data_IF_465520772806
#
_entry.id   IF_465520772806
#
_cell.length_a   1.000
_cell.length_b   1.000
_cell.length_c   1.000
_cell.angle_alpha   90.00
_cell.angle_beta   90.00
_cell.angle_gamma   90.00
#
_symmetry.space_group_name_H-M   'P 1'
#
loop_
_entity.id
_entity.type
_entity.pdbx_description
1 polymer ?
#
# COMPACT_ATOMS: atom_id res chain seq x y z
N UNK A 1 -3.51 20.57 -5.46
CA UNK A 1 -2.99 21.15 -6.48
C UNK A 1 -1.79 22.68 -6.35
N UNK A 2 -2.12 23.57 -5.07
CA UNK A 2 -1.01 24.45 -5.02
C UNK A 2 0.50 24.07 -4.58
N UNK A 3 0.68 22.41 -3.92
CA UNK A 3 1.90 21.80 -3.78
C UNK A 3 2.87 21.44 -5.04
N UNK A 4 2.22 21.32 -6.46
CA UNK A 4 2.76 20.70 -7.33
C UNK A 4 3.66 21.81 -7.65
N UNK A 5 2.95 22.92 -7.92
CA UNK A 5 3.91 24.48 -8.00
C UNK A 5 5.02 24.71 -7.48
N UNK A 6 5.31 24.01 -6.57
CA UNK A 6 6.53 24.33 -5.54
C UNK A 6 7.40 23.05 -5.48
N UNK A 7 7.56 22.49 -6.86
CA UNK A 7 8.68 21.84 -7.27
C UNK A 7 8.68 20.73 -5.81
N UNK A 8 8.21 19.76 -4.43
CA UNK A 8 8.72 19.23 -3.79
C UNK A 8 8.79 18.21 -4.46
N UNK A 9 10.05 17.26 -3.69
CA UNK A 9 10.10 16.17 -4.12
C UNK A 9 9.23 14.86 -3.89
N UNK A 10 8.48 14.97 -2.44
CA UNK A 10 7.64 14.00 -1.60
C UNK A 10 6.46 15.05 -1.57
N UNK A 11 5.31 14.48 -1.47
CA UNK A 11 4.21 15.26 -0.93
C UNK A 11 3.65 14.05 -0.31
N UNK A 12 3.19 14.56 1.61
CA UNK A 12 2.41 13.92 2.43
C UNK A 12 0.67 14.15 2.35
N UNK A 13 -0.30 13.59 1.85
CA UNK A 13 -1.75 13.71 2.21
C UNK A 13 -1.84 13.17 3.53
N UNK A 14 -1.99 14.52 4.70
CA UNK A 14 -2.41 13.36 5.87
C UNK A 14 -3.57 12.32 5.43
N UNK A 15 -4.84 12.50 5.15
CA UNK A 15 -5.75 11.48 4.53
C UNK A 15 -6.57 11.91 3.59
N UNK A 16 -6.88 10.82 2.58
CA UNK A 16 -7.25 10.87 1.51
C UNK A 16 -9.09 10.40 2.15
N UNK A 17 -10.28 11.16 1.10
CA UNK A 17 -11.51 11.32 1.88
C UNK A 17 -12.50 11.00 1.15
N UNK A 18 -12.18 11.63 -0.41
CA UNK A 18 -12.77 12.33 -1.52
C UNK A 18 -12.02 12.34 -2.88
N UNK A 19 -12.84 13.31 -3.48
CA UNK A 19 -11.98 14.01 -4.83
C UNK A 19 -10.73 14.13 -5.19
N UNK A 20 -10.03 14.67 -3.55
CA UNK A 20 -8.85 15.07 -4.00
C UNK A 20 -7.65 13.43 -3.92
N UNK A 21 -8.56 12.55 -4.34
CA UNK A 21 -7.53 11.38 -4.32
C UNK A 21 -6.99 11.64 -5.92
N UNK A 22 -7.98 12.04 -6.70
CA UNK A 22 -7.37 11.99 -8.09
C UNK A 22 -5.91 13.05 -8.28
N UNK A 23 -6.35 13.84 -7.61
CA UNK A 23 -5.14 15.02 -7.38
C UNK A 23 -3.82 14.77 -6.84
N UNK A 24 -3.33 14.01 -5.61
CA UNK A 24 -3.07 12.74 -5.16
C UNK A 24 -2.27 11.55 -5.87
N UNK A 25 -3.05 10.85 -6.69
CA UNK A 25 -2.72 10.14 -8.00
C UNK A 25 -1.81 10.71 -9.26
N UNK A 26 -2.55 11.55 -9.14
CA UNK A 26 -1.96 12.56 -10.63
C UNK A 26 -0.47 12.94 -10.25
N UNK A 27 -0.56 13.58 -8.43
CA UNK A 27 1.06 14.20 -8.10
C UNK A 27 1.99 12.78 -7.87
N UNK A 28 1.37 11.53 -7.47
CA UNK A 28 2.23 10.77 -7.40
C UNK A 28 3.18 10.17 -8.36
N UNK A 29 2.03 10.10 -10.25
CA UNK A 29 2.32 9.78 -11.32
C UNK A 29 3.12 10.91 -11.96
N UNK A 30 3.49 11.86 -11.15
CA UNK A 30 3.78 13.34 -12.09
C UNK A 30 5.55 13.29 -11.41
N UNK A 31 6.19 12.91 -10.63
CA UNK A 31 7.46 12.56 -10.61
C UNK A 31 7.70 13.37 -9.19
N UNK A 32 6.50 13.20 -8.07
CA UNK A 32 6.87 13.34 -6.63
C UNK A 32 7.11 11.71 -6.29
N UNK A 33 7.87 11.46 -6.36
CA UNK A 33 8.16 9.72 -5.96
C UNK A 33 8.67 9.57 -4.57
N UNK A 34 7.78 8.70 -3.67
CA UNK A 34 7.54 8.93 -2.08
C UNK A 34 7.02 9.49 -1.48
N UNK A 35 5.83 9.60 -2.29
CA UNK A 35 4.70 10.78 -1.48
C UNK A 35 3.65 9.34 -0.79
N UNK A 36 3.19 9.99 0.06
CA UNK A 36 2.46 9.24 1.06
C UNK A 36 0.99 9.31 1.59
N UNK A 37 0.24 8.85 1.78
CA UNK A 37 -1.30 9.47 2.33
C UNK A 37 -1.76 8.12 3.05
N UNK A 38 -2.98 8.72 3.92
CA UNK A 38 -3.42 7.38 5.05
C UNK A 38 -4.58 7.73 3.99
N UNK A 39 -5.51 6.14 4.16
CA UNK A 39 -7.09 5.98 3.68
C UNK A 39 -7.66 5.21 4.76
N UNK A 40 -9.19 5.15 5.06
CA UNK A 40 -9.91 4.28 5.94
C UNK A 40 -10.11 3.11 4.85
N UNK A 41 -9.93 2.07 5.42
CA UNK A 41 -9.94 0.60 4.95
C UNK A 41 -9.74 -0.51 5.64
N UNK A 42 -10.77 -1.17 5.45
CA UNK A 42 -10.94 -2.64 6.35
C UNK A 42 -9.60 -3.76 6.15
N UNK A 43 -9.29 -3.70 4.64
CA UNK A 43 -8.07 -4.55 4.00
C UNK A 43 -7.45 -3.75 2.86
N UNK A 44 -6.15 -4.04 2.84
CA UNK A 44 -5.72 -3.71 1.30
C UNK A 44 -6.05 -3.52 0.07
N UNK A 45 -7.13 -4.31 -0.29
CA UNK A 45 -8.09 -4.71 -1.21
C UNK A 45 -9.22 -3.62 -1.23
N UNK A 46 -10.21 -3.64 -0.02
CA UNK A 46 -10.91 -2.71 -0.04
C UNK A 46 -9.82 -0.98 -0.04
N UNK A 47 -9.05 -0.74 0.22
CA UNK A 47 -8.05 0.59 0.16
C UNK A 47 -8.56 0.63 -1.69
N UNK A 48 -8.03 -0.24 -2.14
CA UNK A 48 -7.88 -0.29 -3.51
C UNK A 48 -9.42 0.28 -4.20
N UNK A 49 -10.44 -0.47 -3.79
CA UNK A 49 -11.58 -0.14 -4.16
C UNK A 49 -12.24 1.37 -3.76
N UNK A 50 -11.83 1.79 -2.45
CA UNK A 50 -12.03 3.13 -1.85
C UNK A 50 -11.45 4.31 -2.81
N UNK A 51 -10.18 4.24 -3.35
CA UNK A 51 -9.28 4.96 -4.06
C UNK A 51 -10.20 5.17 -5.32
N UNK A 52 -10.83 3.88 -5.92
CA UNK A 52 -11.30 4.08 -7.04
C UNK A 52 -12.77 5.12 -7.06
N UNK A 53 -13.55 4.64 -5.43
CA UNK A 53 -14.77 5.65 -5.41
C UNK A 53 -14.64 7.03 -5.22
N UNK A 54 -13.55 7.34 -4.07
CA UNK A 54 -12.88 8.60 -4.34
C UNK A 54 -12.94 9.67 -5.25
N UNK A 55 -11.85 8.68 -6.16
CA UNK A 55 -11.43 9.42 -7.16
C UNK A 55 -12.99 9.93 -8.70
N UNK A 56 -13.63 8.97 -8.81
CA UNK A 56 -14.74 9.00 -9.14
C UNK A 56 -15.94 10.16 -8.65
N UNK A 57 -15.50 10.73 -7.67
CA UNK A 57 -16.15 11.71 -6.34
C UNK A 57 -15.21 13.21 -7.24
N UNK A 58 -14.11 13.05 -7.96
CA UNK A 58 -13.68 14.45 -8.36
C UNK A 58 -14.13 14.73 -9.10
N UNK A 59 -15.72 14.56 -9.96
CA UNK A 59 -16.28 14.76 -11.19
C UNK A 59 -15.66 14.98 -12.09
N UNK A 60 -14.31 14.52 -12.37
CA UNK A 60 -14.31 13.87 -13.43
C UNK A 60 -14.61 12.80 -14.61
N UNK A 61 -15.32 13.04 -15.28
CA UNK A 61 -15.94 11.60 -15.93
C UNK A 61 -14.94 10.27 -16.41
N UNK A 62 -13.82 10.01 -15.93
CA UNK A 62 -12.99 9.14 -16.53
C UNK A 62 -13.18 7.35 -16.09
N UNK A 63 -13.13 6.75 -17.64
CA UNK A 63 -13.11 5.58 -17.65
C UNK A 63 -12.84 4.79 -16.54
N UNK A 64 -13.49 3.65 -15.83
CA UNK A 64 -13.19 3.13 -14.74
C UNK A 64 -11.21 2.41 -14.82
N UNK A 65 -11.36 2.18 -16.08
CA UNK A 65 -10.24 1.22 -16.12
C UNK A 65 -8.72 2.19 -16.13
N UNK A 66 -9.22 3.67 -16.45
CA UNK A 66 -7.84 4.42 -16.61
C UNK A 66 -7.86 5.22 -15.21
N UNK A 67 -8.98 5.14 -13.75
CA UNK A 67 -8.87 4.99 -12.59
C UNK A 67 -8.17 4.27 -12.28
N UNK A 68 -8.38 2.64 -12.46
CA UNK A 68 -7.69 1.62 -11.83
C UNK A 68 -5.93 1.62 -12.76
N UNK A 69 -5.71 2.14 -13.56
CA UNK A 69 -4.35 2.14 -14.27
C UNK A 69 -3.82 3.43 -13.41
N UNK A 70 -4.44 4.50 -13.20
CA UNK A 70 -3.85 5.99 -12.54
C UNK A 70 -3.46 5.02 -10.98
N UNK A 71 -4.14 4.46 -10.18
CA UNK A 71 -4.36 3.91 -8.76
C UNK A 71 -3.15 2.89 -8.96
N UNK A 72 -2.90 1.86 -9.57
CA UNK A 72 -1.76 0.58 -9.74
C UNK A 72 -0.39 1.63 -10.35
N UNK A 73 -0.37 2.21 -11.22
CA UNK A 73 0.93 3.08 -11.32
C UNK A 73 1.24 4.18 -9.89
N UNK A 74 0.24 4.60 -9.36
CA UNK A 74 0.54 5.67 -8.05
C UNK A 74 1.11 4.72 -7.00
N UNK A 75 0.77 3.70 -6.24
CA UNK A 75 0.88 2.81 -5.36
C UNK A 75 1.59 1.85 -5.41
N UNK A 76 2.87 2.03 -4.88
CA UNK A 76 3.82 1.09 -5.00
C UNK A 76 3.39 0.02 -3.64
N UNK A 77 2.71 0.53 -2.87
CA UNK A 77 2.32 -0.21 -1.20
C UNK A 77 1.83 0.14 -0.25
N UNK A 78 0.92 -0.80 -0.14
CA UNK A 78 0.24 -0.77 1.52
C UNK A 78 0.43 -1.13 2.49
N UNK A 79 0.34 -0.42 3.54
CA UNK A 79 0.73 -0.69 5.08
C UNK A 79 -1.00 -1.04 5.55
N UNK A 80 -1.69 -1.95 5.61
CA UNK A 80 -3.09 -1.62 6.78
C UNK A 80 -2.40 -2.25 8.34
N UNK A 81 -3.03 -1.29 9.04
CA UNK A 81 -3.58 -0.66 10.33
C UNK A 81 -4.31 -1.53 10.90
N UNK A 82 -4.28 -2.52 11.65
CA UNK A 82 -6.17 -2.81 12.19
C UNK A 82 -6.01 -2.70 13.42
N UNK A 83 -7.08 -2.22 14.13
CA UNK A 83 -7.36 -2.60 15.62
C UNK A 83 -7.88 -3.61 15.77
N UNK A 84 -7.37 -4.31 16.84
CA UNK A 84 -7.23 -5.47 17.62
C UNK A 84 -8.57 -5.55 18.97
N UNK A 85 -9.33 -6.57 18.89
CA UNK A 85 -10.28 -6.83 19.95
C UNK A 85 -9.43 -6.15 21.71
N UNK A 86 -8.38 -6.26 22.11
CA UNK A 86 -7.73 -5.93 22.94
C UNK A 86 -7.01 -4.38 22.95
N UNK A 87 -7.79 -3.79 22.11
CA UNK A 87 -7.79 -2.23 21.67
C UNK A 87 -6.17 -2.14 21.27
N UNK A 88 -5.13 -2.96 21.49
CA UNK A 88 -4.18 -2.26 20.07
C UNK A 88 -4.38 -2.92 18.78
N UNK A 89 -3.71 -1.26 18.04
CA UNK A 89 -3.03 -1.57 16.62
C UNK A 89 -1.81 -1.94 16.15
N UNK A 90 -2.04 -2.83 15.26
CA UNK A 90 -0.75 -3.88 14.83
C UNK A 90 -1.25 -3.66 13.37
N UNK A 91 0.04 -3.34 12.42
CA UNK A 91 0.22 -3.37 11.21
C UNK A 91 -0.41 -4.73 10.98
N UNK A 92 -1.17 -5.49 9.51
CA UNK A 92 -1.84 -7.01 9.59
C UNK A 92 -1.33 -7.19 8.56
N UNK A 93 -1.21 -6.49 7.06
CA UNK A 93 -0.47 -6.60 6.26
C UNK A 93 0.60 -5.09 5.50
N UNK A 94 1.48 -6.04 5.05
CA UNK A 94 2.09 -5.16 4.10
C UNK A 94 2.58 -5.63 2.82
N UNK A 95 1.67 -5.02 1.72
CA UNK A 95 1.11 -5.91 0.22
C UNK A 95 1.95 -4.54 -0.89
N UNK A 96 2.05 -4.97 -1.62
CA UNK A 96 2.65 -4.54 -2.77
C UNK A 96 1.28 -4.70 -4.21
N UNK A 97 1.32 -3.62 -4.66
CA UNK A 97 0.61 -3.51 -5.88
C UNK A 97 1.69 -3.73 -7.42
N UNK A 98 1.21 -4.90 -7.75
CA UNK A 98 2.40 -5.70 -9.12
C UNK A 98 1.97 -5.07 -10.34
N UNK A 99 0.43 -3.93 -10.67
CA UNK A 99 0.03 -3.42 -11.88
C UNK A 99 -1.07 -4.06 -12.18
N UNK A 100 -1.25 -4.36 -13.38
CA UNK A 100 -2.85 -4.81 -13.74
C UNK A 100 -2.76 -5.93 -14.67
N UNK A 101 -3.43 -6.91 -14.27
CA UNK A 101 -4.16 -7.87 -15.13
C UNK A 101 -5.78 -7.70 -16.18
N UNK A 102 -5.44 -7.34 -16.75
CA UNK A 102 -6.82 -7.10 -17.30
C UNK A 102 -7.68 -5.72 -16.87
N UNK A 103 -8.92 -5.97 -16.50
CA UNK A 103 -9.35 -4.77 -15.55
C UNK A 103 -9.26 -4.75 -14.13
N UNK A 104 -8.34 -5.72 -13.47
CA UNK A 104 -7.87 -6.35 -12.10
C UNK A 104 -6.77 -5.90 -11.98
N UNK A 105 -6.19 -4.71 -10.24
CA UNK A 105 -5.43 -4.56 -10.15
C UNK A 105 -4.82 -5.64 -9.48
N UNK A 106 -3.58 -6.10 -9.32
CA UNK A 106 -2.56 -7.07 -8.90
C UNK A 106 -2.08 -7.12 -7.84
N UNK A 107 -2.05 -7.53 -6.36
CA UNK A 107 -1.15 -7.39 -5.15
C UNK A 107 -0.89 -8.73 -4.78
N UNK A 108 0.51 -8.64 -3.83
CA UNK A 108 0.67 -9.60 -2.96
C UNK A 108 1.28 -9.57 -2.05
N UNK A 109 0.33 -10.25 -1.04
CA UNK A 109 1.50 -9.44 0.79
C UNK A 109 2.66 -10.35 0.44
N UNK A 110 3.35 -9.02 1.28
CA UNK A 110 5.11 -9.04 1.24
C UNK A 110 5.10 -9.87 3.23
N UNK A 111 4.46 -9.33 3.39
CA UNK A 111 4.13 -9.84 5.28
C UNK A 111 3.03 -9.71 6.02
N UNK A 112 2.53 -10.75 7.05
CA UNK A 112 1.30 -10.82 7.74
C UNK A 112 1.56 -10.75 8.71
N UNK A 113 0.65 -10.29 9.46
CA UNK A 113 0.44 -10.34 11.20
C UNK A 113 0.32 -11.50 11.93
N UNK A 114 0.48 -12.82 11.78
CA UNK A 114 0.15 -13.91 12.68
C UNK A 114 0.01 -13.71 13.56
N UNK A 115 -1.52 -13.93 14.10
CA UNK A 115 -1.82 -13.51 15.99
C UNK A 115 -1.60 -15.58 16.28
N UNK A 116 -1.05 -15.16 17.48
CA UNK A 116 -0.57 -16.92 18.11
C UNK A 116 -1.24 -16.70 19.51
N UNK A 117 -2.38 -16.32 19.87
CA UNK A 117 -2.76 -15.64 21.29
C UNK A 117 -2.94 -14.67 21.90
N UNK A 118 -2.98 -14.80 23.39
CA UNK A 118 -2.92 -13.59 24.08
C UNK A 118 -1.71 -13.81 25.28
N UNK A 119 -1.28 -12.94 25.62
CA UNK A 119 -0.46 -12.32 26.73
C UNK A 119 -0.96 -13.05 27.97
N UNK A 120 -0.18 -12.99 29.48
CA UNK A 120 -0.95 -12.60 30.77
C UNK A 120 -1.27 -11.86 31.01
N UNK A 121 -1.35 -10.61 30.31
CA UNK A 121 -2.25 -9.38 30.54
C UNK A 121 -3.59 -9.61 29.39
N UNK A 122 -3.87 -10.24 28.94
CA UNK A 122 -4.99 -10.70 27.89
C UNK A 122 -4.78 -9.77 26.38
N UNK A 123 -3.25 -9.27 26.32
CA UNK A 123 -2.82 -8.60 24.95
C UNK A 123 -2.59 -9.41 23.86
N UNK A 124 -3.35 -8.84 22.38
CA UNK A 124 -2.46 -9.98 21.69
C UNK A 124 -0.71 -10.24 21.13
N UNK A 125 -0.77 -11.47 20.99
CA UNK A 125 0.51 -11.83 20.45
C UNK A 125 0.55 -12.33 19.39
N UNK A 126 1.35 -12.33 18.74
CA UNK A 126 1.47 -12.34 16.91
C UNK A 126 3.31 -11.96 16.44
N UNK A 127 3.24 -12.22 15.33
CA UNK A 127 4.43 -11.82 14.70
C UNK A 127 4.38 -11.69 13.08
N UNK A 128 4.87 -10.64 12.64
CA UNK A 128 5.15 -10.92 11.19
C UNK A 128 5.79 -12.20 10.75
N UNK A 129 5.56 -12.80 9.89
CA UNK A 129 5.38 -14.14 8.71
C UNK A 129 5.75 -13.39 7.02
N UNK A 130 6.86 -13.31 6.79
CA UNK A 130 7.12 -13.76 5.41
C UNK A 130 6.04 -14.75 4.41
N UNK A 131 5.87 -14.43 3.96
CA UNK A 131 5.04 -14.81 2.37
C UNK A 131 5.97 -15.56 1.66
N UNK A 132 7.28 -15.53 1.46
CA UNK A 132 8.11 -15.29 0.14
C UNK A 132 8.20 -14.72 -0.88
N UNK A 133 7.19 -13.92 -1.25
CA UNK A 133 6.94 -12.60 -2.07
C UNK A 133 8.32 -11.71 -1.90
N UNK A 134 9.17 -11.43 -2.64
CA UNK A 134 10.16 -10.32 -3.29
C UNK A 134 9.51 -9.20 -4.03
N UNK A 135 9.79 -8.08 -2.95
CA UNK A 135 8.97 -7.16 -3.63
C UNK A 135 9.79 -6.46 -5.15
N UNK A 136 9.54 -5.73 -6.08
CA UNK A 136 10.31 -5.46 -7.29
C UNK A 136 10.67 -4.56 -6.77
N UNK A 137 10.98 -3.51 -5.89
CA UNK A 137 11.46 -2.85 -5.38
C UNK A 137 13.22 -3.59 -4.36
N UNK A 138 12.83 -4.37 -4.19
CA UNK A 138 14.16 -5.06 -4.00
C UNK A 138 14.69 -5.44 -4.98
N UNK A 139 14.50 -6.38 -5.77
CA UNK A 139 15.04 -6.29 -7.38
C UNK A 139 15.71 -5.37 -7.81
N UNK A 140 14.90 -4.31 -7.81
CA UNK A 140 15.59 -2.78 -8.87
C UNK A 140 16.55 -2.27 -7.55
N UNK A 141 16.89 -2.27 -6.21
CA UNK A 141 17.90 -2.05 -5.66
C UNK A 141 19.03 -2.98 -6.34
N UNK A 142 18.52 -3.90 -6.10
CA UNK A 142 20.05 -5.04 -6.40
C UNK A 142 20.51 -4.81 -7.66
N UNK A 143 19.98 -4.80 -8.67
CA UNK A 143 20.51 -4.01 -9.88
C UNK A 143 21.00 -3.15 -10.19
N UNK A 144 20.55 -2.04 -8.93
CA UNK A 144 21.62 -1.09 -8.83
C UNK A 144 22.61 -1.55 -7.84
N UNK A 145 23.51 -2.56 -7.39
CA UNK A 145 24.27 -2.58 -6.50
C UNK A 145 24.26 -2.13 -5.71
N UNK A 146 22.62 -2.55 -4.59
CA UNK A 146 22.65 -1.93 -3.97
C UNK A 146 22.35 -3.12 -3.00
N UNK A 147 23.94 -3.24 -2.00
CA UNK A 147 23.37 -4.57 -1.31
C UNK A 147 22.11 -4.64 -0.69
N UNK A 148 21.22 -5.76 -0.37
CA UNK A 148 20.02 -6.12 -0.08
C UNK A 148 20.16 -7.68 0.40
N UNK A 149 19.34 -7.24 1.54
CA UNK A 149 19.32 -8.95 2.53
C UNK A 149 17.88 -9.20 2.18
N UNK A 150 17.92 -10.62 1.41
CA UNK A 150 16.39 -11.08 0.85
C UNK A 150 16.12 -12.39 1.72
N UNK A 151 17.33 -12.30 2.98
CA UNK A 151 16.55 -13.50 3.94
C UNK A 151 15.35 -12.87 4.94
N UNK A 152 14.53 -12.10 4.49
CA UNK A 152 13.81 -11.59 5.57
C UNK A 152 12.67 -11.84 5.11
N UNK A 153 12.62 -12.11 3.69
CA UNK A 153 11.42 -12.70 2.96
C UNK A 153 11.37 -14.31 2.89
N UNK A 154 12.02 -15.00 3.50
CA UNK A 154 12.14 -15.98 3.51
C UNK A 154 10.84 -16.75 4.19
N UNK A 155 9.72 -17.36 3.99
CA UNK A 155 8.76 -18.10 4.69
C UNK A 155 9.09 -18.95 5.51
N UNK A 156 8.58 -19.18 7.11
CA UNK A 156 8.89 -20.32 8.33
C UNK A 156 8.22 -21.48 7.55
N UNK A 157 8.73 -22.15 7.57
CA UNK A 157 8.72 -23.77 7.09
C UNK A 157 8.39 -24.37 5.51
N UNK A 158 9.80 -23.80 5.00
CA UNK A 158 10.24 -24.64 4.00
C UNK A 158 11.66 -24.48 4.74
N UNK A 159 12.10 -25.81 5.37
CA UNK A 159 13.34 -26.73 4.86
C UNK A 159 13.51 -27.35 3.81
#
# INVERSE_FOLDING_TARGET
>A
KNCLRMRPDRIVVGECRGGEALDMLQAMNTGHDGSLTTAHANTPRDCLARLEVMTLMSGLDLPIRAIREQIASAVDIIIQQSRFPDGSRKVTHISEITGMEGEVIQMQDIFLYKQEGYDEKGKIKGRFVATGNIPELYQSLQQRGIPVDLSIFKPEGRA
#
